data_IF_544620032236
#
_entry.id   IF_544620032236
#
_cell.length_a   1.000
_cell.length_b   1.000
_cell.length_c   1.000
_cell.angle_alpha   90.00
_cell.angle_beta   90.00
_cell.angle_gamma   90.00
#
_symmetry.space_group_name_H-M   'P 1'
#
loop_
_entity.id
_entity.type
_entity.pdbx_description
1 polymer ?
#
# COMPACT_ATOMS: atom_id res chain seq x y z
N UNK A 1 -12.93 -2.88 -34.50
CA UNK A 1 -11.51 -2.69 -33.47
C UNK A 1 -10.83 -4.27 -33.73
N UNK A 2 -9.78 -4.27 -34.48
CA UNK A 2 -8.97 -5.33 -33.94
C UNK A 2 -8.61 -5.23 -32.47
N UNK A 3 -8.72 -6.38 -31.79
CA UNK A 3 -8.72 -6.77 -30.62
C UNK A 3 -7.21 -7.67 -30.60
N UNK A 4 -6.90 -7.25 -31.19
CA UNK A 4 -4.73 -7.69 -30.75
C UNK A 4 -4.19 -6.71 -29.94
N UNK A 5 -3.05 -7.34 -29.24
CA UNK A 5 -2.17 -6.28 -28.93
C UNK A 5 -1.20 -5.73 -29.63
N UNK A 6 -0.94 -4.21 -29.88
CA UNK A 6 0.28 -3.67 -30.63
C UNK A 6 1.17 -2.70 -29.71
N UNK A 7 2.28 -2.98 -29.57
CA UNK A 7 3.16 -2.52 -28.81
C UNK A 7 2.96 -1.47 -28.55
N UNK A 8 3.59 -0.48 -30.25
CA UNK A 8 3.20 0.78 -30.79
C UNK A 8 2.70 1.37 -30.25
N UNK A 9 1.14 0.57 -30.89
CA UNK A 9 -0.11 1.58 -30.07
C UNK A 9 -0.13 1.80 -28.86
N UNK A 10 0.15 0.57 -28.07
CA UNK A 10 0.31 0.66 -26.32
C UNK A 10 1.47 2.05 -25.75
N UNK A 11 2.41 2.01 -26.40
CA UNK A 11 3.71 3.58 -26.12
C UNK A 11 2.81 4.94 -26.46
N UNK A 12 2.55 4.91 -27.23
CA UNK A 12 1.91 6.23 -27.55
C UNK A 12 0.84 6.22 -26.49
N UNK A 13 -0.21 5.18 -26.17
CA UNK A 13 -0.88 5.56 -24.92
C UNK A 13 -0.64 5.61 -23.50
N UNK A 14 0.48 5.03 -23.55
CA UNK A 14 1.49 5.33 -22.07
C UNK A 14 1.86 6.81 -21.85
N UNK A 15 2.65 7.40 -23.14
CA UNK A 15 2.81 8.44 -23.06
C UNK A 15 1.76 9.51 -23.22
N UNK A 16 0.76 9.09 -23.63
CA UNK A 16 -0.45 10.38 -23.88
C UNK A 16 -0.82 10.47 -22.35
N UNK A 17 -0.98 9.29 -21.77
CA UNK A 17 -1.44 8.67 -19.91
C UNK A 17 -0.48 9.66 -18.90
N UNK A 18 0.72 9.88 -19.47
CA UNK A 18 1.93 10.47 -18.85
C UNK A 18 1.72 11.93 -18.71
N UNK A 19 1.84 12.60 -20.03
CA UNK A 19 1.25 13.87 -20.13
C UNK A 19 0.17 13.87 -19.79
N UNK A 20 -0.82 13.86 -19.36
CA UNK A 20 -2.18 13.55 -19.09
C UNK A 20 -2.31 14.23 -17.52
N UNK A 21 -0.86 12.82 -16.67
CA UNK A 21 -1.29 12.85 -15.19
C UNK A 21 -1.10 14.20 -14.91
N UNK A 22 -0.04 14.31 -14.90
CA UNK A 22 0.14 16.01 -14.17
C UNK A 22 -0.86 17.38 -14.23
N UNK A 23 -1.61 17.71 -14.91
CA UNK A 23 -2.68 18.03 -15.20
C UNK A 23 -3.79 17.97 -14.11
N UNK A 24 -4.17 16.26 -14.26
CA UNK A 24 -5.11 16.02 -13.68
C UNK A 24 -5.07 15.60 -12.16
N UNK A 25 -3.73 15.17 -11.69
CA UNK A 25 -3.46 14.39 -10.44
C UNK A 25 -2.22 15.02 -10.01
N UNK A 26 -1.50 15.57 -10.58
CA UNK A 26 0.13 16.12 -10.31
C UNK A 26 -0.41 17.14 -9.02
N UNK A 27 -1.30 17.74 -8.78
CA UNK A 27 -1.81 18.76 -8.05
C UNK A 27 -1.89 18.14 -6.56
N UNK A 28 -2.30 17.28 -6.31
CA UNK A 28 -3.10 16.07 -5.45
C UNK A 28 -1.77 15.22 -5.04
N UNK A 29 -0.81 14.77 -6.16
CA UNK A 29 0.37 14.24 -5.66
C UNK A 29 1.29 15.20 -4.64
N UNK A 30 1.65 16.26 -5.40
CA UNK A 30 2.00 17.15 -4.66
C UNK A 30 2.02 17.85 -3.22
N UNK A 31 0.28 17.82 -2.92
CA UNK A 31 0.17 17.78 -1.78
C UNK A 31 0.19 16.71 -0.75
N UNK A 32 0.22 15.29 -1.29
CA UNK A 32 0.11 14.58 -0.52
C UNK A 32 1.87 14.06 -0.21
N UNK A 33 2.66 15.02 -1.10
CA UNK A 33 3.94 14.64 -0.69
C UNK A 33 4.82 15.47 0.00
N UNK A 34 3.83 16.37 0.65
CA UNK A 34 3.84 17.49 1.51
C UNK A 34 3.67 17.69 2.60
N UNK A 35 2.64 16.56 2.64
CA UNK A 35 2.58 16.18 4.25
C UNK A 35 4.01 15.82 5.57
N UNK A 36 4.65 15.35 4.67
CA UNK A 36 6.27 15.15 6.05
C UNK A 36 6.82 16.56 6.10
N UNK A 37 6.59 17.62 5.25
CA UNK A 37 6.96 18.66 5.65
C UNK A 37 5.67 19.43 6.48
N UNK A 38 4.85 19.50 6.57
CA UNK A 38 3.91 19.85 7.44
C UNK A 38 4.09 19.05 8.93
N UNK A 39 4.22 18.26 8.87
CA UNK A 39 4.49 17.38 9.83
C UNK A 39 5.79 17.69 11.03
N UNK A 40 7.29 18.07 9.99
CA UNK A 40 7.95 18.88 10.59
C UNK A 40 7.88 20.46 10.81
N UNK A 41 7.19 20.77 10.27
CA UNK A 41 7.01 21.88 10.57
C UNK A 41 6.11 22.67 12.02
N UNK A 42 5.23 20.91 12.20
CA UNK A 42 4.81 21.28 13.46
C UNK A 42 5.98 20.73 14.03
N UNK A 43 6.30 19.79 14.23
CA UNK A 43 7.41 19.24 15.41
C UNK A 43 8.39 20.51 15.54
N UNK A 44 9.16 21.15 14.47
CA UNK A 44 10.27 22.21 14.53
C UNK A 44 9.12 23.45 15.53
N UNK A 45 8.06 23.71 14.96
CA UNK A 45 7.50 24.76 16.41
C UNK A 45 7.18 24.32 17.75
N UNK A 46 6.95 22.95 17.73
CA UNK A 46 7.05 22.80 19.34
C UNK A 46 8.41 22.98 19.86
N UNK A 47 9.53 22.41 19.07
CA UNK A 47 10.38 22.45 19.66
C UNK A 47 10.92 24.18 20.02
N UNK A 48 10.45 25.21 19.95
CA UNK A 48 10.84 26.09 20.48
C UNK A 48 10.11 26.64 21.52
N UNK A 49 9.47 25.62 21.88
CA UNK A 49 8.61 25.28 23.32
C UNK A 49 10.18 24.70 24.59
N UNK A 50 10.63 26.18 25.27
CA UNK A 50 11.64 25.32 26.02
C UNK A 50 11.29 24.43 26.99
N UNK A 51 12.31 23.34 26.95
CA UNK A 51 11.94 21.74 27.68
C UNK A 51 11.26 20.91 26.64
N UNK A 52 11.29 21.20 25.73
CA UNK A 52 10.48 20.15 24.52
C UNK A 52 11.53 19.44 23.50
N UNK A 53 11.99 18.94 23.52
CA UNK A 53 12.88 18.06 22.31
C UNK A 53 11.97 17.50 22.04
N UNK A 54 11.50 17.30 20.53
CA UNK A 54 10.67 16.68 20.12
C UNK A 54 11.52 15.74 18.46
N UNK A 55 12.05 14.78 18.30
CA UNK A 55 13.03 14.01 17.69
C UNK A 55 12.06 13.17 16.93
N UNK A 56 11.91 12.63 15.45
CA UNK A 56 11.18 11.41 14.95
C UNK A 56 12.08 10.94 14.37
N UNK A 57 12.25 9.56 14.94
CA UNK A 57 13.09 8.85 14.35
C UNK A 57 13.16 8.18 12.94
N UNK A 58 13.66 7.79 12.35
CA UNK A 58 13.86 7.66 10.82
C UNK A 58 13.08 6.64 10.02
N UNK A 59 13.01 5.56 11.53
CA UNK A 59 11.63 4.37 10.62
C UNK A 59 10.49 5.25 11.27
N UNK A 60 9.80 5.81 11.57
CA UNK A 60 8.85 6.67 12.02
C UNK A 60 8.68 7.32 10.44
N UNK A 61 9.31 8.00 9.86
CA UNK A 61 9.26 8.79 8.54
C UNK A 61 9.38 7.74 7.61
N UNK A 62 9.83 6.37 7.35
CA UNK A 62 9.16 5.26 7.13
C UNK A 62 7.76 4.82 6.67
N UNK A 63 7.45 4.88 7.54
CA UNK A 63 5.98 4.59 8.11
C UNK A 63 5.19 5.58 7.53
N UNK A 64 5.72 7.10 7.75
CA UNK A 64 5.15 7.89 7.14
C UNK A 64 5.03 7.82 5.46
N UNK A 65 5.83 7.96 5.04
CA UNK A 65 6.15 7.54 3.47
C UNK A 65 5.44 6.51 2.56
N UNK A 66 5.43 5.42 3.78
CA UNK A 66 5.07 3.95 3.45
C UNK A 66 3.35 4.91 3.13
N UNK A 67 3.00 5.21 3.94
CA UNK A 67 1.13 5.88 4.20
C UNK A 67 0.83 6.41 2.78
N UNK A 68 1.90 7.40 2.39
CA UNK A 68 1.71 8.59 1.18
C UNK A 68 1.75 7.67 0.21
N UNK A 69 2.57 6.40 -0.13
CA UNK A 69 2.32 5.66 -1.26
C UNK A 69 0.96 5.22 -0.94
N UNK A 70 0.31 4.74 0.50
CA UNK A 70 -1.25 4.07 -0.06
C UNK A 70 -2.09 4.76 -0.35
N UNK A 71 -1.83 6.10 0.12
CA UNK A 71 -2.63 6.85 -0.06
C UNK A 71 -2.62 7.28 -1.18
N UNK A 72 -1.36 7.50 -2.04
CA UNK A 72 -1.56 7.63 -3.48
C UNK A 72 -2.07 6.51 -4.52
N UNK A 73 -2.13 5.60 -3.96
CA UNK A 73 -2.77 4.23 -4.31
C UNK A 73 -4.21 3.89 -4.25
N UNK A 74 -5.06 4.80 -3.57
CA UNK A 74 -6.04 4.68 -3.06
C UNK A 74 -6.51 5.98 -3.72
N UNK A 75 -6.26 6.92 -3.98
CA UNK A 75 -6.50 8.03 -4.90
C UNK A 75 -6.62 8.35 -6.11
N UNK A 76 -5.19 7.73 -7.07
CA UNK A 76 -4.74 7.67 -8.44
C UNK A 76 -5.70 7.23 -9.11
N UNK A 77 -6.47 5.96 -8.98
CA UNK A 77 -7.51 5.27 -10.62
C UNK A 77 -9.14 6.23 -10.28
N UNK A 78 -9.00 6.76 -8.75
CA UNK A 78 -9.90 7.91 -9.16
C UNK A 78 -9.26 9.60 -9.65
N UNK A 79 -8.33 9.63 -9.60
CA UNK A 79 -7.80 11.17 -10.49
C UNK A 79 -7.49 10.86 -11.41
N UNK A 80 -6.14 9.50 -12.48
CA UNK A 80 -6.56 9.72 -13.65
C UNK A 80 -7.31 9.38 -14.31
N UNK A 81 -8.32 8.31 -14.12
CA UNK A 81 -9.09 7.73 -15.01
C UNK A 81 -10.99 8.00 -14.27
N UNK A 82 -11.36 9.04 -13.93
CA UNK A 82 -12.40 9.21 -13.21
C UNK A 82 -13.61 9.18 -14.11
N UNK A 83 -13.44 9.74 -15.24
CA UNK A 83 -14.08 9.39 -16.72
C UNK A 83 -14.29 8.33 -17.31
N UNK A 84 -13.31 7.19 -17.17
CA UNK A 84 -13.69 5.96 -17.94
C UNK A 84 -15.38 5.37 -17.85
N UNK A 85 -15.90 5.44 -16.78
CA UNK A 85 -16.89 4.85 -16.58
C UNK A 85 -18.02 5.98 -16.91
N UNK A 86 -18.29 7.26 -17.66
CA UNK A 86 -19.35 7.65 -17.59
C UNK A 86 -19.47 7.89 -19.09
N UNK A 87 -20.64 8.23 -19.37
CA UNK A 87 -21.11 7.75 -20.94
C UNK A 87 -20.84 9.21 -21.58
N UNK A 88 -21.00 10.44 -21.01
CA UNK A 88 -20.77 11.80 -21.84
C UNK A 88 -19.19 11.97 -21.66
N UNK A 89 -18.62 12.10 -20.24
CA UNK A 89 -16.91 12.32 -20.54
C UNK A 89 -15.89 11.68 -20.76
N UNK A 90 -16.57 10.37 -20.65
CA UNK A 90 -15.77 9.34 -20.94
C UNK A 90 -15.45 8.91 -22.75
N UNK A 91 -16.56 9.90 -23.23
CA UNK A 91 -16.25 9.62 -24.64
C UNK A 91 -15.23 9.63 -25.58
N UNK A 92 -13.87 10.38 -25.26
CA UNK A 92 -12.47 10.66 -25.37
C UNK A 92 -11.96 9.44 -25.01
N UNK A 93 -12.10 9.01 -23.56
CA UNK A 93 -11.44 7.72 -23.86
C UNK A 93 -12.00 6.35 -24.61
N UNK A 94 -12.61 6.16 -24.77
CA UNK A 94 -13.73 5.08 -25.49
C UNK A 94 -13.28 5.65 -27.00
N UNK A 95 -13.18 6.79 -27.47
CA UNK A 95 -12.71 6.74 -29.09
C UNK A 95 -11.84 6.59 -29.22
N UNK A 96 -10.46 6.58 -27.60
CA UNK A 96 -9.06 6.37 -28.36
C UNK A 96 -9.10 4.76 -28.91
N UNK A 97 -8.14 5.08 -29.98
CA UNK A 97 -7.94 4.03 -31.00
C UNK A 97 -7.05 2.25 -30.37
N UNK A 98 -7.16 2.19 -29.15
CA UNK A 98 -6.24 1.19 -28.18
C UNK A 98 -7.46 0.04 -28.03
N UNK A 99 -6.99 -1.05 -28.17
CA UNK A 99 -7.35 -2.14 -27.42
C UNK A 99 -8.19 -2.23 -25.62
N UNK A 100 -8.71 -3.09 -25.38
CA UNK A 100 -9.31 -3.05 -24.04
C UNK A 100 -7.91 -3.82 -23.14
N UNK A 101 -7.65 -4.49 -23.52
CA UNK A 101 -6.10 -5.03 -23.02
C UNK A 101 -5.40 -3.98 -22.58
N UNK A 102 -5.03 -3.02 -23.68
CA UNK A 102 -3.80 -2.06 -23.76
C UNK A 102 -4.43 -0.90 -22.67
N UNK A 103 -5.25 -0.62 -22.98
CA UNK A 103 -6.20 0.02 -21.47
C UNK A 103 -6.19 -0.11 -20.53
N UNK A 104 -6.56 -1.61 -19.92
CA UNK A 104 -6.36 -2.28 -18.85
C UNK A 104 -4.66 -1.67 -18.11
N UNK A 105 -3.72 -2.51 -18.94
CA UNK A 105 -2.23 -3.05 -18.70
C UNK A 105 -1.49 -0.83 -18.63
N UNK A 106 -2.31 -0.13 -19.38
CA UNK A 106 -2.31 1.49 -19.05
C UNK A 106 -2.50 1.96 -17.77
N UNK A 107 -3.83 1.77 -17.52
CA UNK A 107 -4.41 1.67 -16.32
C UNK A 107 -3.70 1.02 -14.75
N UNK A 108 -3.39 -0.21 -15.17
CA UNK A 108 -2.91 -0.80 -13.97
C UNK A 108 -1.12 -0.40 -14.11
N UNK A 109 -0.58 -0.09 -14.83
CA UNK A 109 1.03 0.55 -14.70
C UNK A 109 0.87 2.05 -14.33
N UNK A 110 0.15 3.26 -14.60
CA UNK A 110 0.00 3.88 -13.87
C UNK A 110 -0.49 4.24 -12.39
N UNK A 111 -1.63 3.24 -12.05
CA UNK A 111 -2.18 2.89 -10.49
C UNK A 111 -1.33 2.51 -10.23
N UNK A 112 -0.56 1.00 -10.41
CA UNK A 112 0.08 0.07 -9.07
C UNK A 112 1.35 0.57 -9.11
N UNK A 113 2.24 1.34 -10.37
CA UNK A 113 4.00 1.38 -10.70
C UNK A 113 3.89 2.82 -10.58
N UNK A 114 3.70 3.52 -11.50
CA UNK A 114 3.81 4.54 -12.20
C UNK A 114 3.58 5.78 -10.74
N UNK A 115 2.18 5.98 -10.30
CA UNK A 115 1.80 7.15 -9.53
C UNK A 115 2.71 6.77 -7.64
N UNK A 116 2.56 5.82 -7.62
CA UNK A 116 3.38 5.49 -6.75
C UNK A 116 4.65 5.58 -6.30
N UNK A 117 5.36 5.15 -7.01
CA UNK A 117 7.09 4.89 -7.42
C UNK A 117 6.95 6.94 -7.10
N UNK A 118 6.60 7.99 -8.32
CA UNK A 118 6.81 9.06 -8.19
C UNK A 118 6.45 9.96 -6.85
N UNK A 119 5.43 9.26 -5.93
CA UNK A 119 5.12 9.62 -4.92
C UNK A 119 5.85 9.51 -3.64
N UNK A 120 6.38 8.12 -4.01
CA UNK A 120 7.67 7.93 -3.24
C UNK A 120 8.91 8.64 -3.37
N UNK A 121 9.75 8.96 -4.70
CA UNK A 121 10.59 9.52 -5.32
C UNK A 121 10.47 10.95 -4.74
N UNK A 122 9.78 11.48 -4.68
CA UNK A 122 9.39 13.42 -4.23
C UNK A 122 9.07 12.97 -2.66
N UNK A 123 8.67 12.38 -2.41
CA UNK A 123 8.82 12.26 -0.89
C UNK A 123 10.03 11.81 0.28
N UNK A 124 10.82 11.02 -0.94
CA UNK A 124 12.44 10.83 -0.41
C UNK A 124 12.80 12.25 -0.54
N UNK A 125 12.50 12.91 -1.94
CA UNK A 125 13.32 14.59 -1.93
C UNK A 125 13.05 15.42 -1.08
N UNK A 126 11.86 15.60 -0.49
CA UNK A 126 11.49 16.44 0.36
C UNK A 126 12.30 15.95 1.86
N UNK A 127 11.73 14.53 2.38
CA UNK A 127 12.53 14.14 3.49
C UNK A 127 13.90 14.69 3.46
N UNK A 128 15.01 14.40 2.23
CA UNK A 128 16.29 14.74 2.37
C UNK A 128 16.46 16.70 2.19
N UNK A 129 15.78 17.01 1.68
CA UNK A 129 15.29 18.54 1.81
C UNK A 129 15.29 19.04 3.19
N UNK A 130 14.57 18.62 3.71
CA UNK A 130 14.04 18.70 5.63
C UNK A 130 15.41 18.14 6.18
N UNK A 131 15.88 17.47 6.10
CA UNK A 131 17.06 16.33 6.80
C UNK A 131 18.62 17.20 6.91
N UNK A 132 18.50 18.16 5.69
CA UNK A 132 19.89 19.08 5.75
C UNK A 132 19.14 20.87 6.45
N UNK A 133 18.06 20.94 6.59
CA UNK A 133 18.39 21.94 7.68
C UNK A 133 18.71 21.70 8.60
N UNK A 134 19.23 23.11 9.36
CA UNK A 134 20.42 22.80 10.69
C UNK A 134 19.01 22.80 12.11
N UNK A 135 17.55 23.11 12.08
CA UNK A 135 16.87 23.00 12.85
C UNK A 135 15.86 22.46 12.64
N UNK A 136 14.80 21.28 13.73
CA UNK A 136 13.79 21.22 13.42
C UNK A 136 13.84 19.36 14.20
N UNK A 137 13.07 18.76 14.00
CA UNK A 137 13.17 17.11 14.44
C UNK A 137 13.96 16.08 13.94
N UNK A 138 14.37 16.76 12.35
CA UNK A 138 15.04 15.57 11.45
C UNK A 138 16.30 15.27 11.49
N UNK A 139 17.48 14.64 12.30
CA UNK A 139 18.65 14.71 12.81
C UNK A 139 19.64 13.29 11.87
N UNK A 140 18.72 12.37 11.64
CA UNK A 140 19.27 11.20 11.21
C UNK A 140 18.77 10.95 9.92
N UNK A 141 19.81 10.59 8.84
CA UNK A 141 19.85 9.98 8.07
C UNK A 141 18.27 9.39 7.88
N UNK A 142 17.13 8.96 6.53
CA UNK A 142 16.72 7.93 6.35
C UNK A 142 17.22 6.34 5.88
N UNK A 143 18.27 6.33 5.71
CA UNK A 143 18.77 4.87 5.55
C UNK A 143 19.55 4.48 7.00
N UNK A 144 19.95 5.34 7.89
CA UNK A 144 20.57 4.80 9.13
C UNK A 144 20.16 3.38 9.91
N UNK A 145 18.76 3.15 9.99
CA UNK A 145 18.20 2.17 10.62
C UNK A 145 18.46 0.75 9.48
N UNK A 146 18.70 0.78 8.18
CA UNK A 146 19.30 -0.26 7.43
C UNK A 146 20.56 -1.00 7.82
N UNK A 147 21.60 0.02 8.68
CA UNK A 147 23.02 -0.06 8.98
C UNK A 147 22.95 -0.90 9.62
N UNK A 148 22.00 -0.53 10.80
CA UNK A 148 21.93 -1.36 12.11
C UNK A 148 21.45 -2.40 12.46
N UNK A 149 20.60 -2.92 11.13
CA UNK A 149 19.91 -4.35 10.97
C UNK A 149 21.05 -5.33 11.04
N UNK A 150 22.11 -4.84 9.87
CA UNK A 150 23.11 -6.18 9.53
C UNK A 150 24.29 -6.68 10.88
N UNK A 151 24.06 -5.90 11.58
CA UNK A 151 24.85 -5.69 12.89
C UNK A 151 24.20 -6.65 14.17
N UNK A 152 23.06 -6.55 14.10
CA UNK A 152 22.05 -7.23 14.71
C UNK A 152 22.03 -8.68 14.37
N UNK A 153 21.74 -9.16 13.34
CA UNK A 153 21.76 -10.24 12.50
C UNK A 153 22.96 -10.80 13.02
N UNK A 154 24.57 -10.62 12.83
CA UNK A 154 25.95 -11.09 13.26
C UNK A 154 25.70 -11.16 15.12
N UNK A 155 24.81 -10.56 15.65
CA UNK A 155 25.59 -10.65 17.09
C UNK A 155 24.12 -12.10 17.79
N UNK A 156 23.07 -11.80 17.11
CA UNK A 156 22.45 -13.09 17.24
C UNK A 156 22.51 -14.57 16.70
N UNK A 157 23.73 -14.50 16.21
CA UNK A 157 24.00 -15.61 15.17
C UNK A 157 25.35 -15.90 16.35
N UNK A 158 26.09 -15.09 16.87
CA UNK A 158 27.38 -15.58 18.13
C UNK A 158 26.66 -15.55 19.43
N UNK A 159 25.00 -15.52 19.79
CA UNK A 159 24.78 -15.38 21.03
C UNK A 159 23.36 -16.97 21.17
N UNK A 160 24.01 -17.63 20.19
CA UNK A 160 22.62 -18.75 20.30
C UNK A 160 22.72 -20.23 21.02
N UNK A 161 21.99 -20.36 21.89
CA UNK A 161 21.84 -21.87 22.75
C UNK A 161 20.34 -22.06 22.21
N UNK A 162 20.62 -23.28 21.78
CA UNK A 162 19.35 -24.26 20.95
C UNK A 162 17.71 -23.55 21.02
N UNK A 163 17.48 -23.60 22.06
CA UNK A 163 16.21 -22.28 22.47
C UNK A 163 16.30 -21.16 21.59
N UNK A 164 17.54 -20.48 21.98
CA UNK A 164 17.15 -19.46 21.04
C UNK A 164 16.81 -19.40 19.20
N UNK A 165 18.30 -20.59 18.65
CA UNK A 165 17.59 -20.88 17.72
C UNK A 165 16.47 -20.20 17.07
N UNK A 166 15.44 -21.87 17.74
CA UNK A 166 14.04 -21.76 17.19
C UNK A 166 13.19 -19.96 17.46
N UNK A 167 13.92 -19.79 18.11
CA UNK A 167 12.71 -18.32 18.70
C UNK A 167 13.37 -17.01 17.61
N UNK A 168 15.08 -17.27 17.10
CA UNK A 168 15.26 -16.51 16.31
C UNK A 168 14.63 -16.91 14.75
N UNK A 169 14.55 -18.06 14.51
CA UNK A 169 13.50 -18.65 13.03
C UNK A 169 12.55 -18.18 13.12
N UNK A 170 11.34 -18.20 14.18
CA UNK A 170 10.08 -17.73 14.35
C UNK A 170 9.98 -16.11 14.16
N UNK A 171 11.52 -15.66 14.85
CA UNK A 171 11.14 -13.97 14.28
C UNK A 171 11.41 -13.80 12.61
N UNK A 172 12.20 -14.39 12.40
CA UNK A 172 12.46 -14.43 10.81
C UNK A 172 11.26 -14.45 9.70
N UNK A 173 10.55 -15.80 10.07
CA UNK A 173 9.28 -16.06 9.53
C UNK A 173 8.48 -15.03 9.82
N UNK A 174 8.10 -14.31 11.06
CA UNK A 174 7.33 -13.49 11.18
C UNK A 174 7.74 -11.93 10.27
N UNK A 175 9.20 -11.46 10.19
CA UNK A 175 9.01 -10.80 9.46
C UNK A 175 9.10 -10.62 7.97
N UNK A 176 9.47 -11.75 7.34
CA UNK A 176 9.42 -12.59 6.07
C UNK A 176 7.84 -12.13 5.54
N UNK A 177 6.96 -12.46 6.75
CA UNK A 177 5.28 -13.02 6.38
C UNK A 177 4.91 -11.93 6.73
N UNK A 178 5.53 -10.63 7.19
CA UNK A 178 4.53 -9.25 7.01
C UNK A 178 5.23 -8.58 5.95
N UNK A 179 6.45 -8.48 5.62
CA UNK A 179 6.99 -7.85 4.45
C UNK A 179 6.07 -8.61 3.40
N UNK A 180 5.67 -9.81 3.31
CA UNK A 180 4.98 -10.52 2.12
C UNK A 180 3.37 -9.66 2.26
N UNK A 181 3.15 -10.16 3.87
CA UNK A 181 1.09 -9.25 4.04
C UNK A 181 1.61 -7.72 3.21
N UNK A 182 2.41 -7.01 3.75
CA UNK A 182 2.42 -5.31 3.27
C UNK A 182 2.38 -5.10 1.29
N UNK A 183 3.11 -6.49 1.00
CA UNK A 183 2.87 -6.08 -0.82
C UNK A 183 1.68 -6.42 -0.88
N UNK A 184 1.35 -7.27 -0.42
CA UNK A 184 -0.41 -8.34 -1.00
C UNK A 184 -1.13 -6.92 -0.66
N UNK A 185 -1.26 -6.60 0.61
CA UNK A 185 -1.91 -5.32 1.30
C UNK A 185 -2.25 -4.00 -0.13
N UNK A 186 -0.84 -3.86 -0.51
CA UNK A 186 -0.44 -3.09 -1.67
C UNK A 186 -1.54 -3.08 -2.62
N UNK A 187 -1.57 -4.47 -2.91
CA UNK A 187 -1.29 -4.92 -4.51
C UNK A 187 -3.15 -5.12 -4.45
N UNK A 188 -3.72 -5.44 -3.14
CA UNK A 188 -4.97 -5.11 -2.83
C UNK A 188 -6.20 -3.68 -2.84
N UNK A 189 -5.66 -2.97 -2.13
CA UNK A 189 -5.82 -1.59 -2.19
C UNK A 189 -6.16 -1.03 -3.74
N UNK A 190 -4.52 -1.74 -4.26
CA UNK A 190 -4.40 -0.75 -5.72
C UNK A 190 -5.51 -1.54 -6.52
N UNK A 191 -6.01 -2.75 -6.84
CA UNK A 191 -6.96 -3.84 -7.45
C UNK A 191 -8.08 -3.47 -7.05
N UNK A 192 -8.59 -3.40 -5.97
CA UNK A 192 -9.59 -2.65 -5.29
C UNK A 192 -10.29 -1.39 -5.72
N UNK A 193 -9.44 0.01 -5.56
CA UNK A 193 -9.81 0.91 -6.07
C UNK A 193 -9.47 1.02 -7.37
N UNK A 194 -9.26 0.42 -8.36
CA UNK A 194 -9.48 0.12 -9.82
C UNK A 194 -10.34 -0.40 -10.02
N UNK A 195 -10.72 -1.37 -9.47
CA UNK A 195 -12.27 -2.07 -9.84
C UNK A 195 -13.48 -0.97 -9.16
N UNK A 196 -13.38 -0.58 -8.26
CA UNK A 196 -14.67 0.34 -7.63
C UNK A 196 -14.44 1.84 -8.59
N UNK A 197 -13.27 1.86 -8.95
CA UNK A 197 -13.42 3.81 -10.06
C UNK A 197 -13.76 3.09 -11.66
N UNK A 198 -14.15 1.29 -11.88
CA UNK A 198 -15.17 1.29 -12.91
C UNK A 198 -17.14 0.90 -12.29
N UNK A 199 -16.56 0.91 -10.84
CA UNK A 199 -18.19 0.74 -10.69
C UNK A 199 -19.02 2.03 -10.32
N UNK A 200 -18.34 2.43 -9.28
CA UNK A 200 -18.62 3.63 -9.35
C UNK A 200 -18.57 4.94 -10.03
N UNK A 201 -19.67 5.83 -10.48
CA UNK A 201 -20.38 7.24 -11.44
C UNK A 201 -19.79 8.30 -10.90
N UNK A 202 -20.27 8.29 -9.45
CA UNK A 202 -19.67 9.30 -8.67
C UNK A 202 -19.12 9.49 -6.87
N UNK A 203 -18.26 10.27 -6.71
CA UNK A 203 -17.45 10.22 -5.68
C UNK A 203 -16.56 8.53 -4.73
N UNK A 204 -15.89 8.30 -6.49
CA UNK A 204 -15.67 6.57 -6.41
C UNK A 204 -14.76 6.90 -5.01
N UNK A 205 -14.00 7.49 -4.63
CA UNK A 205 -12.78 6.91 -3.45
C UNK A 205 -13.93 7.08 -1.74
N UNK A 206 -14.75 8.00 -1.91
CA UNK A 206 -15.41 7.93 -0.72
C UNK A 206 -16.60 6.83 -1.03
N UNK A 207 -17.34 6.50 -2.04
CA UNK A 207 -18.09 4.92 -2.12
C UNK A 207 -17.30 3.73 -1.86
N UNK A 208 -16.20 3.62 -1.99
CA UNK A 208 -14.72 2.45 -1.83
C UNK A 208 -14.52 2.16 -0.60
N UNK A 209 -14.27 3.61 0.28
CA UNK A 209 -13.76 3.31 1.58
C UNK A 209 -15.48 2.94 2.32
N UNK A 210 -16.60 3.43 2.21
CA UNK A 210 -17.59 3.32 3.15
C UNK A 210 -17.85 2.00 2.01
N UNK A 211 -18.07 1.00 1.39
CA UNK A 211 -17.85 -0.44 1.05
C UNK A 211 -16.80 -1.04 1.68
N UNK A 212 -15.73 -0.67 1.79
CA UNK A 212 -14.57 -1.70 2.67
C UNK A 212 -15.50 -1.27 4.15
N UNK A 213 -15.73 -0.15 4.58
CA UNK A 213 -16.51 -0.51 6.14
C UNK A 213 -17.11 -1.27 6.40
N UNK A 214 -17.84 -1.09 5.46
CA UNK A 214 -19.16 -2.16 5.67
C UNK A 214 -19.14 -3.64 5.20
N UNK A 215 -18.03 -3.89 4.10
CA UNK A 215 -17.26 -5.52 4.77
C UNK A 215 -16.71 -5.78 5.61
N UNK A 216 -15.92 -4.66 5.54
CA UNK A 216 -14.93 -6.02 6.73
C UNK A 216 -15.64 -5.56 8.33
N UNK A 217 -16.59 -4.82 8.53
CA UNK A 217 -17.00 -4.75 9.40
C UNK A 217 -18.25 -5.79 9.58
N UNK A 218 -18.68 -6.50 8.45
CA UNK A 218 -19.32 -7.90 8.68
C UNK A 218 -18.58 -9.12 8.87
N UNK A 219 -17.87 -8.71 8.10
CA UNK A 219 -16.46 -9.51 8.33
C UNK A 219 -16.09 -10.08 9.97
N UNK A 220 -16.11 -8.78 10.31
CA UNK A 220 -15.58 -8.62 11.62
C UNK A 220 -16.62 -9.56 12.84
N UNK A 221 -17.98 -9.24 12.82
CA UNK A 221 -18.83 -10.46 13.11
C UNK A 221 -18.65 -11.98 12.94
N UNK A 222 -18.26 -12.02 12.01
CA UNK A 222 -18.29 -13.55 11.27
C UNK A 222 -17.42 -14.32 12.13
N UNK A 223 -15.67 -13.55 11.97
CA UNK A 223 -14.87 -14.03 12.21
C UNK A 223 -14.17 -14.13 13.90
N UNK A 224 -14.89 -13.37 14.89
CA UNK A 224 -14.65 -12.75 15.72
C UNK A 224 -15.09 -13.75 16.89
N UNK A 225 -16.13 -14.23 16.82
CA UNK A 225 -16.23 -15.52 17.95
C UNK A 225 -15.60 -16.85 17.36
N UNK A 226 -14.83 -17.22 16.47
CA UNK A 226 -13.86 -18.03 16.05
C UNK A 226 -12.84 -17.57 16.64
N UNK A 227 -12.13 -16.33 16.17
CA UNK A 227 -11.62 -15.89 16.84
C UNK A 227 -11.20 -16.15 18.04
N UNK A 228 -12.21 -15.58 19.05
CA UNK A 228 -12.50 -15.88 20.50
C UNK A 228 -12.57 -17.14 20.92
N UNK A 229 -13.49 -18.46 20.36
CA UNK A 229 -13.49 -19.40 20.47
C UNK A 229 -12.09 -19.72 20.83
N UNK A 230 -11.04 -19.72 19.77
CA UNK A 230 -9.29 -20.63 19.52
C UNK A 230 -8.66 -19.35 20.52
N UNK A 231 -8.82 -18.37 21.05
CA UNK A 231 -7.82 -18.07 22.40
C UNK A 231 -7.97 -18.55 23.42
N UNK A 232 -9.34 -18.59 23.70
CA UNK A 232 -9.99 -19.29 24.83
C UNK A 232 -9.44 -20.45 24.66
N UNK A 233 -9.51 -21.61 24.32
CA UNK A 233 -9.06 -23.27 23.95
C UNK A 233 -8.04 -23.28 24.26
N UNK A 234 -6.72 -21.96 23.78
CA UNK A 234 -5.37 -21.79 24.25
C UNK A 234 -5.06 -21.40 25.45
N UNK A 235 -5.88 -20.62 26.49
CA UNK A 235 -5.63 -20.17 27.33
C UNK A 235 -6.10 -20.91 28.53
N UNK A 236 -7.05 -21.65 28.32
CA UNK A 236 -7.00 -23.31 29.03
C UNK A 236 -6.30 -24.36 29.77
N UNK A 237 -4.88 -24.31 28.98
CA UNK A 237 -3.85 -24.78 28.57
C UNK A 237 -2.42 -24.11 29.24
N UNK A 238 -2.85 -22.93 29.83
CA UNK A 238 -1.54 -21.86 30.12
C UNK A 238 -1.02 -22.94 31.71
N UNK A 239 -0.65 -23.45 31.62
CA UNK A 239 0.72 -24.09 32.83
C UNK A 239 1.73 -23.61 32.15
N UNK A 240 2.43 -22.60 32.20
CA UNK A 240 3.99 -22.09 32.09
C UNK A 240 4.31 -22.63 30.86
N UNK A 241 4.07 -23.12 29.77
CA UNK A 241 4.86 -22.76 28.64
C UNK A 241 3.59 -22.54 27.38
N UNK A 242 4.29 -21.42 26.76
CA UNK A 242 3.77 -21.40 25.46
C UNK A 242 3.22 -22.44 24.46
N UNK A 243 2.23 -22.57 24.28
CA UNK A 243 2.17 -24.23 23.77
C UNK A 243 2.72 -24.47 22.91
N UNK A 244 3.39 -25.82 22.61
CA UNK A 244 4.28 -25.88 20.99
C UNK A 244 2.91 -25.63 19.92
N UNK A 245 2.07 -25.94 20.04
CA UNK A 245 1.03 -25.86 18.78
C UNK A 245 0.61 -24.19 17.94
N UNK A 246 0.87 -23.50 19.44
CA UNK A 246 0.72 -21.72 19.39
C UNK A 246 1.44 -21.39 17.96
N UNK A 247 2.52 -21.42 17.73
CA UNK A 247 3.48 -20.77 16.58
C UNK A 247 3.21 -21.42 15.37
N UNK A 248 2.85 -22.54 15.74
CA UNK A 248 2.20 -23.69 14.23
C UNK A 248 0.77 -23.27 14.00
N UNK A 249 -0.02 -22.98 14.70
CA UNK A 249 -0.92 -22.20 14.83
C UNK A 249 -1.02 -20.94 14.34
N UNK A 250 -0.33 -19.97 14.26
CA UNK A 250 -0.11 -18.87 13.87
C UNK A 250 0.63 -18.60 12.54
N UNK A 251 1.44 -19.42 12.25
CA UNK A 251 2.16 -19.45 11.09
C UNK A 251 1.25 -19.78 10.25
N UNK A 252 0.19 -20.91 10.45
CA UNK A 252 -1.00 -21.08 9.56
C UNK A 252 -1.68 -20.29 9.36
N UNK A 253 -2.22 -19.78 10.35
CA UNK A 253 -3.37 -18.25 9.98
C UNK A 253 -2.66 -17.58 8.85
N UNK A 254 -1.41 -17.26 9.19
CA UNK A 254 -0.69 -16.10 8.23
C UNK A 254 -0.39 -16.46 7.18
N UNK A 255 0.24 -17.85 6.61
CA UNK A 255 0.02 -18.05 5.50
C UNK A 255 -1.26 -18.47 4.99
N UNK A 256 -2.47 -18.90 5.23
CA UNK A 256 -3.97 -19.29 4.79
C UNK A 256 -4.29 -17.77 4.59
N UNK A 257 -4.05 -16.76 5.32
CA UNK A 257 -4.80 -15.27 5.30
C UNK A 257 -4.00 -14.31 4.22
N UNK A 258 -2.83 -14.93 3.98
CA UNK A 258 -1.88 -14.21 2.52
C UNK A 258 -2.11 -14.98 1.25
N UNK A 259 -2.65 -15.94 1.22
CA UNK A 259 -2.85 -16.47 0.60
C UNK A 259 -4.33 -16.66 -0.19
N UNK A 260 -5.22 -16.52 0.76
CA UNK A 260 -6.91 -15.88 0.12
C UNK A 260 -6.85 -14.56 -0.30
N UNK A 261 -5.81 -13.52 0.32
CA UNK A 261 -5.95 -12.28 -0.11
C UNK A 261 -5.44 -11.82 -1.26
N UNK A 262 -4.04 -13.19 -1.73
CA UNK A 262 -3.32 -13.20 -2.63
C UNK A 262 -4.48 -13.30 -4.05
N UNK A 263 -5.17 -14.38 -3.60
CA UNK A 263 -6.48 -14.94 -4.68
C UNK A 263 -7.32 -14.03 -5.18
N UNK A 264 -8.08 -13.22 -4.00
CA UNK A 264 -9.13 -12.16 -3.83
C UNK A 264 -8.54 -11.06 -4.61
N UNK A 265 -6.91 -10.44 -4.81
CA UNK A 265 -6.38 -9.59 -5.52
C UNK A 265 -6.60 -9.84 -6.30
N UNK A 266 -5.75 -10.86 -6.88
CA UNK A 266 -5.84 -11.52 -8.60
C UNK A 266 -6.95 -11.56 -9.34
N UNK A 267 -8.54 -12.15 -8.54
CA UNK A 267 -9.23 -11.96 -8.82
C UNK A 267 -10.13 -10.48 -8.93
N UNK A 268 -9.83 -9.48 -8.22
CA UNK A 268 -10.04 -7.98 -9.04
C UNK A 268 -9.64 -7.33 -9.81
N UNK A 269 -8.34 -7.60 -10.38
CA UNK A 269 -7.61 -7.65 -11.53
C UNK A 269 -8.40 -7.60 -12.49
N UNK A 270 -8.38 -9.53 -12.63
CA UNK A 270 -9.59 -9.79 -13.36
C UNK A 270 -10.42 -9.59 -13.74
N UNK A 271 -11.50 -9.39 -12.92
CA UNK A 271 -12.68 -8.34 -12.68
C UNK A 271 -12.97 -7.38 -13.58
N UNK A 272 -11.78 -6.18 -13.28
CA UNK A 272 -11.61 -5.36 -13.60
C UNK A 272 -11.09 -4.96 -14.87
N UNK A 273 -10.47 -6.35 -15.51
CA UNK A 273 -10.08 -5.99 -17.48
C UNK A 273 -11.32 -6.91 -17.57
N UNK A 274 -12.19 -7.86 -17.41
CA UNK A 274 -13.56 -8.29 -18.19
C UNK A 274 -14.48 -7.03 -17.59
N UNK A 275 -15.12 -6.22 -16.59
CA UNK A 275 -15.60 -5.24 -16.39
C UNK A 275 -15.15 -4.27 -17.40
N UNK A 276 -14.03 -3.22 -17.61
CA UNK A 276 -13.32 -2.59 -18.83
C UNK A 276 -14.26 -3.05 -20.48
N UNK A 277 -13.63 -4.41 -20.45
CA UNK A 277 -14.45 -5.08 -21.61
C UNK A 277 -15.69 -4.91 -21.93
N UNK A 278 -17.08 -5.33 -21.14
CA UNK A 278 -18.21 -4.87 -21.07
C UNK A 278 -18.88 -3.44 -21.14
N UNK A 279 -18.23 -2.61 -20.90
CA UNK A 279 -18.79 -1.12 -20.90
C UNK A 279 -18.89 -0.81 -22.67
N UNK A 280 -20.09 -0.45 -22.84
CA UNK A 280 -20.64 0.08 -23.84
C UNK A 280 -20.74 1.50 -23.76
N UNK A 281 -20.39 2.14 -24.78
CA UNK A 281 -20.17 3.26 -25.15
C UNK A 281 -21.43 4.29 -25.78
#
# INVERSE_FOLDING_TARGET
MNNTFDWNRFKKLVAMDFRGMWPRFGMSMLIITLIPAAIWIFCALLNFIPNVDIEIPAVARWIILGTLVFICVIMAPSGMFKTCNLPKDGIYYAMLPASHLEKYFSQLLYCVIVCPLMCLVAGVAVDLILTLLPFGAYHEWLWEPFGKLDEIDIQLATAANEGAVEAVQFLKFVASAMVFTLIVSYLFYSAAFMFSNTIFKSHKVLKTILAFIVINFVLSFITSPIMFGTMFAGMENIGDTVPEGFFQTYRTIMIVSNVISTIITVGLFVWTYFRLKRMKY
#
